data_IF_827549612373
#
_entry.id   IF_827549612373
#
_cell.length_a   1.000
_cell.length_b   1.000
_cell.length_c   1.000
_cell.angle_alpha   90.00
_cell.angle_beta   90.00
_cell.angle_gamma   90.00
#
_symmetry.space_group_name_H-M   'P 1'
#
loop_
_entity.id
_entity.type
_entity.pdbx_description
1 polymer ?
#
# COMPACT_ATOMS: atom_id res chain seq x y z
N UNK A 1 11.58 57.71 -23.81
CA UNK A 1 10.65 57.53 -23.48
C UNK A 1 9.54 56.92 -24.05
N UNK A 2 8.94 55.54 -24.58
CA UNK A 2 7.93 55.16 -25.59
C UNK A 2 6.90 55.79 -25.86
N UNK A 3 6.41 56.38 -27.11
CA UNK A 3 5.35 56.72 -27.40
C UNK A 3 4.17 55.64 -27.08
N UNK A 4 3.05 56.30 -27.11
CA UNK A 4 1.70 55.94 -27.17
C UNK A 4 1.54 55.12 -28.60
N UNK A 5 2.27 55.42 -29.74
CA UNK A 5 1.80 54.89 -31.19
C UNK A 5 2.79 53.73 -31.00
N UNK A 6 3.84 53.71 -29.96
CA UNK A 6 5.01 52.18 -29.94
C UNK A 6 4.36 51.10 -29.31
N UNK A 7 3.71 51.59 -28.00
CA UNK A 7 3.12 50.72 -27.31
C UNK A 7 1.67 49.72 -28.05
N UNK A 8 1.03 50.98 -28.84
CA UNK A 8 0.08 50.54 -29.51
C UNK A 8 0.12 49.39 -30.28
N UNK A 9 1.00 49.77 -31.31
CA UNK A 9 2.23 48.80 -32.62
C UNK A 9 2.31 47.41 -31.79
N UNK A 10 3.06 47.47 -30.51
CA UNK A 10 3.44 46.02 -29.75
C UNK A 10 2.14 45.75 -29.53
N UNK A 11 0.98 45.90 -28.78
CA UNK A 11 -0.01 45.41 -28.42
C UNK A 11 -0.64 45.05 -29.76
N UNK A 12 -0.89 45.30 -31.15
CA UNK A 12 -1.18 44.71 -31.80
C UNK A 12 -0.29 43.75 -32.89
N UNK A 13 0.82 43.71 -32.39
CA UNK A 13 1.56 41.90 -32.80
C UNK A 13 0.79 41.04 -32.80
N UNK A 14 0.89 39.92 -34.11
CA UNK A 14 0.16 38.98 -33.81
C UNK A 14 0.89 37.53 -33.41
N UNK A 15 0.41 36.77 -32.69
CA UNK A 15 1.28 35.74 -31.95
C UNK A 15 0.97 34.46 -33.50
N UNK A 16 1.98 33.51 -33.25
CA UNK A 16 1.98 32.30 -33.72
C UNK A 16 0.02 31.80 -34.14
N UNK A 17 -0.56 32.24 -33.07
CA UNK A 17 -1.81 31.98 -33.26
C UNK A 17 -2.85 32.52 -33.86
N UNK A 18 -2.09 33.85 -34.69
CA UNK A 18 -3.33 35.14 -35.41
C UNK A 18 -3.77 35.75 -34.46
N UNK A 19 -3.64 35.82 -33.40
CA UNK A 19 -4.48 36.90 -32.53
C UNK A 19 -3.61 37.63 -31.61
N UNK A 20 -3.87 38.99 -31.32
CA UNK A 20 -3.00 39.93 -30.43
C UNK A 20 -3.96 40.23 -29.19
N UNK A 21 -2.78 41.18 -28.09
CA UNK A 21 -3.05 41.07 -27.14
C UNK A 21 -3.81 41.73 -26.88
N UNK A 22 -4.27 42.81 -27.90
CA UNK A 22 -5.33 43.86 -28.03
C UNK A 22 -6.82 43.59 -28.11
N UNK A 23 -6.66 42.15 -29.23
CA UNK A 23 -7.94 41.77 -29.41
C UNK A 23 -8.60 40.29 -28.34
N UNK A 24 -7.43 40.20 -27.33
CA UNK A 24 -7.36 39.15 -26.47
C UNK A 24 -7.90 39.91 -25.42
N UNK A 25 -7.95 41.07 -24.55
CA UNK A 25 -8.39 41.99 -23.71
C UNK A 25 -9.76 42.54 -23.91
N UNK A 26 -9.72 43.12 -25.36
CA UNK A 26 -11.01 43.47 -25.83
C UNK A 26 -11.99 42.07 -25.73
N UNK A 27 -11.61 40.89 -26.16
CA UNK A 27 -12.31 39.88 -25.85
C UNK A 27 -12.97 39.34 -24.56
N UNK A 28 -11.71 39.75 -23.30
CA UNK A 28 -11.84 39.64 -21.94
C UNK A 28 -13.26 40.52 -21.50
N UNK A 29 -13.19 41.80 -21.65
CA UNK A 29 -13.86 42.79 -21.64
C UNK A 29 -15.13 42.69 -21.80
N UNK A 30 -15.08 42.15 -23.38
CA UNK A 30 -16.64 42.29 -23.84
C UNK A 30 -17.41 41.11 -22.83
N UNK A 31 -16.49 39.96 -22.64
CA UNK A 31 -16.88 38.84 -21.71
C UNK A 31 -17.70 39.22 -20.50
N UNK A 32 -17.02 40.69 -19.68
CA UNK A 32 -16.84 40.72 -18.78
C UNK A 32 -18.51 41.90 -18.90
N UNK A 33 -18.58 42.55 -19.40
CA UNK A 33 -20.04 43.45 -19.77
C UNK A 33 -21.14 42.51 -20.33
N UNK A 34 -20.94 41.16 -20.65
CA UNK A 34 -21.77 40.50 -20.66
C UNK A 34 -22.45 39.53 -19.55
N UNK A 35 -21.35 39.04 -18.69
CA UNK A 35 -21.69 38.28 -17.45
C UNK A 35 -21.84 39.28 -16.27
N UNK A 36 -21.51 40.07 -16.28
CA UNK A 36 -21.55 41.64 -15.40
C UNK A 36 -21.01 41.10 -13.90
N UNK A 37 -20.05 40.39 -13.78
CA UNK A 37 -19.55 39.66 -12.56
C UNK A 37 -19.77 40.59 -11.16
N UNK A 38 -19.57 40.72 -10.07
CA UNK A 38 -19.79 41.43 -8.83
C UNK A 38 -18.28 41.92 -8.32
N UNK A 39 -17.24 40.85 -9.25
CA UNK A 39 -15.97 41.40 -8.59
C UNK A 39 -14.97 40.96 -9.87
N UNK A 40 -15.00 42.06 -10.91
CA UNK A 40 -14.49 41.93 -12.66
C UNK A 40 -13.03 42.04 -12.15
N UNK A 41 -12.56 42.68 -11.52
CA UNK A 41 -10.73 42.43 -11.41
C UNK A 41 -10.42 41.24 -10.76
N UNK A 42 -10.86 40.77 -9.62
CA UNK A 42 -10.67 39.08 -8.77
C UNK A 42 -10.54 38.02 -10.08
N UNK A 43 -11.83 38.53 -10.91
CA UNK A 43 -12.24 37.02 -12.22
C UNK A 43 -11.52 37.08 -13.38
N UNK A 44 -11.03 38.90 -13.27
CA UNK A 44 -9.97 38.90 -14.41
C UNK A 44 -9.58 37.82 -15.27
N UNK A 45 -8.54 36.92 -14.65
CA UNK A 45 -7.41 36.00 -15.25
C UNK A 45 -7.98 34.89 -15.07
N UNK A 46 -9.52 34.32 -14.53
CA UNK A 46 -10.49 33.02 -14.90
C UNK A 46 -11.02 33.59 -15.93
N UNK A 47 -11.67 34.86 -16.25
CA UNK A 47 -11.97 35.01 -17.99
C UNK A 47 -11.37 35.25 -19.01
N UNK A 48 -9.99 35.97 -18.35
CA UNK A 48 -8.49 35.49 -19.56
C UNK A 48 -8.36 34.21 -20.23
N UNK A 49 -8.58 33.15 -19.06
CA UNK A 49 -8.44 31.74 -18.88
C UNK A 49 -9.89 30.96 -20.28
N UNK A 50 -11.00 31.42 -19.56
CA UNK A 50 -11.79 30.74 -20.48
C UNK A 50 -12.34 31.56 -22.03
N UNK A 51 -11.51 33.02 -22.12
CA UNK A 51 -11.67 33.22 -23.75
C UNK A 51 -10.67 32.58 -24.35
N UNK A 52 -9.46 32.36 -23.79
CA UNK A 52 -8.21 31.59 -24.40
C UNK A 52 -8.91 29.89 -24.60
N UNK A 53 -9.61 28.93 -24.34
CA UNK A 53 -10.52 28.16 -23.65
C UNK A 53 -11.29 28.10 -25.00
N UNK A 54 -11.97 29.39 -25.12
CA UNK A 54 -12.74 29.07 -25.95
C UNK A 54 -12.45 29.56 -27.63
N UNK A 55 -10.91 30.17 -27.52
CA UNK A 55 -10.01 30.35 -28.89
C UNK A 55 -9.34 28.78 -29.45
N UNK A 56 -8.78 28.55 -28.06
CA UNK A 56 -8.21 27.09 -28.53
C UNK A 56 -9.23 25.78 -28.57
N UNK A 57 -10.40 25.73 -28.74
CA UNK A 57 -11.10 25.02 -28.93
C UNK A 57 -11.80 25.22 -30.55
N UNK A 58 -10.78 25.10 -31.07
CA UNK A 58 -11.02 25.54 -32.73
C UNK A 58 -11.99 23.95 -33.16
N UNK A 59 -13.04 24.80 -34.28
CA UNK A 59 -13.97 23.80 -34.49
C UNK A 59 -13.36 22.26 -34.49
N UNK A 60 -14.18 21.26 -33.96
CA UNK A 60 -13.71 19.51 -33.84
C UNK A 60 -13.12 19.35 -35.21
N UNK A 61 -11.69 19.03 -34.95
CA UNK A 61 -11.16 18.78 -36.91
C UNK A 61 -12.21 17.61 -36.86
N UNK A 62 -12.35 17.67 -38.18
CA UNK A 62 -13.47 16.37 -38.66
C UNK A 62 -12.89 14.85 -37.95
N UNK A 63 -13.76 14.04 -37.59
CA UNK A 63 -13.20 13.36 -37.34
C UNK A 63 -12.96 11.83 -38.06
N UNK A 64 -12.23 12.48 -39.11
CA UNK A 64 -12.22 11.73 -40.71
C UNK A 64 -11.22 10.49 -40.55
N UNK A 65 -10.43 10.73 -39.39
CA UNK A 65 -9.60 9.07 -39.05
C UNK A 65 -9.24 9.23 -37.63
N UNK A 66 -10.08 8.57 -37.06
CA UNK A 66 -9.97 7.02 -36.01
C UNK A 66 -9.18 6.55 -36.38
N UNK A 67 -8.29 6.40 -35.75
CA UNK A 67 -6.65 6.20 -36.14
C UNK A 67 -7.39 4.24 -35.28
N UNK A 68 -7.13 3.09 -36.22
CA UNK A 68 -7.68 1.62 -35.65
C UNK A 68 -7.80 1.15 -34.07
N UNK A 69 -6.14 1.79 -33.72
CA UNK A 69 -5.59 1.69 -32.05
C UNK A 69 -6.90 2.52 -31.06
N UNK A 70 -7.73 3.59 -31.79
CA UNK A 70 -8.49 3.98 -31.03
C UNK A 70 -10.44 3.61 -31.07
N UNK A 71 -10.61 2.85 -32.19
CA UNK A 71 -11.48 2.12 -31.98
C UNK A 71 -11.32 0.82 -30.69
N UNK A 72 -10.10 0.29 -30.95
CA UNK A 72 -9.93 -0.92 -30.12
C UNK A 72 -9.76 -0.53 -28.64
N UNK A 73 -9.15 0.55 -28.49
CA UNK A 73 -8.90 1.29 -27.42
C UNK A 73 -10.46 1.69 -26.46
N UNK A 74 -11.12 2.41 -27.58
CA UNK A 74 -12.72 2.56 -27.07
C UNK A 74 -13.73 1.38 -26.96
N UNK A 75 -13.49 -0.16 -27.63
CA UNK A 75 -14.04 -1.00 -27.79
C UNK A 75 -13.42 -1.93 -25.88
N UNK A 76 -12.36 -1.59 -25.97
CA UNK A 76 -11.88 -2.31 -24.23
C UNK A 76 -11.98 -1.61 -23.02
N UNK A 77 -12.27 -0.05 -23.35
CA UNK A 77 -12.64 0.93 -22.41
C UNK A 77 -14.01 0.66 -22.39
N UNK A 78 -15.22 0.65 -23.37
CA UNK A 78 -16.66 0.13 -22.96
C UNK A 78 -16.79 -1.12 -22.43
N UNK A 79 -15.87 -2.43 -23.24
CA UNK A 79 -16.22 -3.75 -22.20
C UNK A 79 -15.20 -3.74 -20.72
N UNK A 80 -14.52 -2.48 -19.89
CA UNK A 80 -13.89 -2.64 -19.03
C UNK A 80 -15.52 -2.12 -18.30
N UNK A 81 -15.88 -0.29 -18.61
CA UNK A 81 -17.27 0.04 -17.89
C UNK A 81 -18.55 -1.09 -17.52
N UNK A 82 -18.55 -2.22 -18.99
CA UNK A 82 -19.53 -3.41 -18.47
C UNK A 82 -19.34 -3.99 -17.41
N UNK A 83 -18.18 -4.43 -17.25
CA UNK A 83 -17.63 -5.12 -16.29
C UNK A 83 -17.51 -4.72 -14.97
N UNK A 84 -16.94 -3.07 -14.80
CA UNK A 84 -17.66 -2.68 -13.49
C UNK A 84 -19.00 -2.14 -12.75
N UNK A 85 -19.61 -2.58 -14.17
CA UNK A 85 -21.17 -2.23 -13.85
C UNK A 85 -21.96 -3.82 -13.32
N UNK A 86 -21.32 -4.60 -13.93
CA UNK A 86 -21.92 -6.25 -13.81
C UNK A 86 -21.38 -6.99 -12.46
N UNK A 87 -19.97 -6.01 -12.19
CA UNK A 87 -19.22 -6.75 -10.71
C UNK A 87 -20.01 -6.83 -9.72
N UNK A 88 -20.54 -8.14 -8.80
CA UNK A 88 -20.87 -7.93 -7.54
C UNK A 88 -19.95 -6.57 -6.81
N UNK A 89 -20.84 -5.98 -5.97
CA UNK A 89 -20.64 -5.16 -4.95
C UNK A 89 -19.17 -5.64 -3.84
N UNK A 90 -20.00 -7.35 -3.51
CA UNK A 90 -19.37 -7.81 -2.65
C UNK A 90 -18.43 -8.81 -2.92
N UNK A 91 -18.04 -9.30 -3.94
CA UNK A 91 -17.12 -9.57 -4.21
C UNK A 91 -15.91 -8.96 -4.89
N UNK A 92 -16.04 -7.79 -4.99
CA UNK A 92 -14.51 -6.88 -5.80
C UNK A 92 -14.13 -5.97 -4.80
N UNK A 93 -13.71 -5.64 -4.07
CA UNK A 93 -13.23 -4.67 -3.22
C UNK A 93 -13.40 -3.66 -3.82
N UNK A 94 -13.99 -2.05 -3.34
CA UNK A 94 -13.81 -0.86 -4.19
C UNK A 94 -12.60 -0.03 -3.56
N UNK A 95 -11.66 -0.30 -4.35
CA UNK A 95 -10.58 -0.09 -3.92
C UNK A 95 -10.78 1.90 -3.89
N UNK A 96 -11.09 2.29 -5.12
CA UNK A 96 -11.37 3.50 -5.19
C UNK A 96 -12.09 4.25 -3.82
N UNK A 97 -12.75 3.92 -2.79
CA UNK A 97 -12.99 4.38 -1.91
C UNK A 97 -12.02 4.21 -0.99
N UNK A 98 -11.52 2.97 -0.76
CA UNK A 98 -10.62 2.49 0.27
C UNK A 98 -9.53 3.47 0.28
N UNK A 99 -9.14 3.63 -0.98
CA UNK A 99 -7.61 4.81 -1.48
C UNK A 99 -7.90 6.06 -0.71
N UNK A 100 -9.11 6.54 -0.12
CA UNK A 100 -9.10 8.20 0.45
C UNK A 100 -9.18 7.63 1.89
N UNK A 101 -9.38 6.67 2.66
CA UNK A 101 -9.07 6.00 4.19
C UNK A 101 -7.30 5.88 3.74
N UNK A 102 -6.79 5.14 2.98
CA UNK A 102 -5.58 5.25 2.99
C UNK A 102 -4.72 6.30 2.83
N UNK A 103 -5.30 7.31 2.14
CA UNK A 103 -4.73 8.75 1.97
C UNK A 103 -4.46 9.01 3.56
N UNK A 104 -5.29 9.25 4.56
CA UNK A 104 -5.43 9.47 5.92
C UNK A 104 -4.17 8.74 6.64
N UNK A 105 -3.86 7.36 6.28
CA UNK A 105 -2.80 6.32 6.67
C UNK A 105 -1.24 6.83 6.14
N UNK A 106 -1.81 7.71 5.66
CA UNK A 106 -0.68 8.18 4.56
C UNK A 106 0.71 7.48 3.70
N UNK A 107 -0.71 6.75 2.74
CA UNK A 107 -0.44 5.79 1.81
C UNK A 107 -1.35 5.88 0.73
N UNK A 108 -0.30 6.85 -0.55
CA UNK A 108 -1.67 7.10 -1.53
C UNK A 108 -0.92 6.13 -2.21
N UNK A 109 -1.98 5.89 -3.03
CA UNK A 109 -1.56 5.00 -4.44
C UNK A 109 -2.18 5.92 -5.77
N UNK A 110 -2.90 7.52 -5.23
CA UNK A 110 -3.29 8.51 -6.31
C UNK A 110 -4.55 7.70 -7.06
N UNK A 111 -5.68 8.54 -7.90
CA UNK A 111 -6.54 7.97 -8.12
C UNK A 111 -6.47 7.42 -9.21
N UNK A 112 -6.02 7.75 -10.24
CA UNK A 112 -5.63 7.19 -11.48
C UNK A 112 -5.18 5.68 -11.20
N UNK A 113 -3.81 5.29 -10.65
CA UNK A 113 -3.36 4.28 -10.11
C UNK A 113 -4.31 3.47 -9.11
N UNK A 114 -5.04 3.72 -8.59
CA UNK A 114 -5.98 3.01 -7.64
C UNK A 114 -6.93 2.56 -8.40
N UNK A 115 -7.38 3.31 -9.66
CA UNK A 115 -8.92 3.52 -10.51
C UNK A 115 -8.39 1.89 -11.81
N UNK A 116 -7.06 2.04 -12.08
CA UNK A 116 -6.46 0.75 -12.55
C UNK A 116 -6.47 -0.26 -11.97
N UNK A 117 -5.86 -0.44 -10.58
CA UNK A 117 -5.92 -1.48 -9.91
C UNK A 117 -7.21 -2.05 -9.48
N UNK A 118 -8.36 -1.60 -9.50
CA UNK A 118 -9.20 -1.38 -9.59
C UNK A 118 -9.98 -2.11 -10.46
N UNK A 119 -9.53 -1.84 -11.60
CA UNK A 119 -10.31 -2.07 -13.19
C UNK A 119 -9.29 -3.59 -13.39
N UNK A 120 -8.75 -4.18 -12.98
CA UNK A 120 -7.60 -5.05 -13.03
C UNK A 120 -8.10 -6.25 -12.22
N UNK A 121 -8.56 -6.07 -10.78
CA UNK A 121 -9.58 -6.32 -10.29
C UNK A 121 -10.57 -7.27 -10.85
N UNK A 122 -11.60 -6.19 -11.57
CA UNK A 122 -12.58 -6.54 -11.64
C UNK A 122 -12.22 -7.35 -12.97
N UNK A 123 -11.41 -7.35 -13.79
CA UNK A 123 -10.67 -7.77 -14.82
C UNK A 123 -10.69 -9.70 -14.40
N UNK A 124 -9.73 -9.84 -13.46
CA UNK A 124 -9.58 -11.19 -12.60
C UNK A 124 -10.64 -11.55 -12.02
N UNK A 125 -11.38 -10.94 -11.37
CA UNK A 125 -12.88 -12.21 -11.11
C UNK A 125 -13.79 -12.45 -12.19
N UNK A 126 -13.53 -11.83 -13.31
CA UNK A 126 -14.50 -11.96 -14.25
C UNK A 126 -13.89 -12.98 -15.20
N UNK A 127 -12.59 -13.31 -15.49
CA UNK A 127 -11.93 -14.10 -16.06
C UNK A 127 -11.78 -15.32 -15.40
N UNK A 128 -11.81 -15.17 -13.95
CA UNK A 128 -11.81 -16.53 -12.82
C UNK A 128 -13.12 -17.26 -12.29
N UNK A 129 -14.31 -16.13 -12.80
CA UNK A 129 -15.57 -16.74 -12.32
C UNK A 129 -16.26 -18.23 -13.59
N UNK A 130 -15.76 -19.03 -13.97
CA UNK A 130 -15.89 -20.20 -15.12
C UNK A 130 -14.72 -21.24 -15.24
N UNK A 131 -13.06 -20.52 -14.17
CA UNK A 131 -12.30 -21.27 -14.06
C UNK A 131 -13.15 -22.71 -13.13
N UNK A 132 -11.98 -23.91 -13.36
CA UNK A 132 -12.13 -24.77 -12.64
C UNK A 132 -11.30 -24.40 -10.45
N UNK A 133 -10.97 -23.35 -10.01
CA UNK A 133 -10.76 -22.57 -9.23
C UNK A 133 -11.79 -21.51 -8.82
N UNK A 134 -12.97 -21.32 -9.22
CA UNK A 134 -13.98 -19.87 -9.40
C UNK A 134 -13.56 -19.26 -7.77
N UNK A 135 -13.15 -17.90 -8.11
CA UNK A 135 -13.32 -16.33 -6.70
C UNK A 135 -14.16 -16.37 -6.62
N UNK A 136 -14.16 -16.64 -4.96
CA UNK A 136 -15.22 -16.17 -4.53
C UNK A 136 -15.27 -14.50 -4.26
N UNK A 137 -14.06 -13.99 -3.58
CA UNK A 137 -13.85 -12.07 -3.26
C UNK A 137 -12.59 -12.21 -4.05
N UNK A 138 -12.13 -10.73 -3.90
CA UNK A 138 -10.91 -10.09 -4.51
C UNK A 138 -10.54 -9.27 -3.26
N UNK A 139 -9.40 -8.96 -3.12
CA UNK A 139 -8.52 -7.58 -2.23
C UNK A 139 -7.85 -7.61 -3.10
N UNK A 140 -7.59 -6.04 -2.77
CA UNK A 140 -6.08 -5.59 -2.94
C UNK A 140 -5.10 -5.50 -1.69
N UNK A 141 -4.47 -6.39 -1.44
CA UNK A 141 -3.39 -6.39 -0.40
C UNK A 141 -2.22 -5.47 -0.23
N UNK A 142 -2.05 -5.31 -1.30
CA UNK A 142 -0.69 -3.82 -1.00
C UNK A 142 0.11 -4.03 -2.42
N UNK A 143 1.27 -3.19 -1.79
CA UNK A 143 2.57 -3.04 -3.20
C UNK A 143 3.54 -3.49 -2.81
N UNK A 144 3.75 -4.29 -3.24
CA UNK A 144 5.77 -4.83 -3.09
C UNK A 144 6.55 -3.63 -4.06
N UNK A 145 7.37 -3.23 -3.74
CA UNK A 145 8.17 -2.18 -4.14
C UNK A 145 9.61 -3.08 -4.46
N UNK A 146 9.69 -2.91 -5.71
CA UNK A 146 10.72 -3.68 -6.75
C UNK A 146 11.95 -2.80 -6.78
N UNK A 147 13.46 -3.42 -7.78
CA UNK A 147 14.12 -2.04 -8.07
C UNK A 147 14.19 -1.48 -9.47
N UNK A 148 14.41 -0.65 -9.05
CA UNK A 148 14.04 0.55 -10.61
C UNK A 148 12.82 0.68 -10.74
N UNK A 149 11.71 0.60 -10.09
CA UNK A 149 10.55 1.08 -10.03
C UNK A 149 9.76 -0.32 -10.96
N UNK A 150 10.36 -1.85 -10.91
CA UNK A 150 9.52 -2.75 -11.44
C UNK A 150 8.78 -2.90 -10.15
N UNK A 151 7.32 -2.51 -9.99
CA UNK A 151 6.97 -3.00 -8.34
C UNK A 151 5.65 -4.18 -8.72
N UNK A 152 5.12 -4.72 -7.39
CA UNK A 152 3.79 -5.46 -7.67
C UNK A 152 2.84 -5.21 -7.24
N UNK A 153 1.92 -5.07 -7.34
CA UNK A 153 0.46 -5.10 -6.90
C UNK A 153 0.11 -6.02 -6.63
N UNK A 154 -0.07 -6.73 -5.60
CA UNK A 154 -0.70 -8.08 -4.76
C UNK A 154 -2.30 -8.20 -4.97
N UNK A 155 -3.24 -8.86 -5.14
CA UNK A 155 -4.30 -9.51 -4.99
C UNK A 155 -4.21 -10.33 -4.50
N UNK A 156 -5.34 -10.17 -3.15
CA UNK A 156 -5.52 -11.56 -2.46
C UNK A 156 -7.24 -12.37 -2.88
N UNK A 157 -6.69 -13.26 -3.13
CA UNK A 157 -8.62 -14.16 -3.50
C UNK A 157 -8.36 -15.21 -2.74
N UNK A 158 -9.84 -15.18 -2.13
CA UNK A 158 -10.86 -16.29 -1.56
C UNK A 158 -11.59 -16.98 -2.62
N UNK A 159 -10.82 -18.26 -2.91
CA UNK A 159 -11.37 -19.26 -3.57
C UNK A 159 -12.41 -20.37 -2.94
N UNK A 160 -13.16 -20.86 -3.91
CA UNK A 160 -14.04 -21.96 -3.03
C UNK A 160 -13.33 -23.34 -2.09
N UNK A 161 -13.45 -23.53 -0.90
CA UNK A 161 -12.79 -24.23 -0.10
C UNK A 161 -13.17 -25.88 -0.45
N UNK A 162 -14.01 -26.08 -1.25
CA UNK A 162 -14.68 -27.21 -1.57
C UNK A 162 -13.90 -28.17 -3.26
N UNK A 163 -13.24 -27.52 -3.60
CA UNK A 163 -12.03 -27.77 -4.57
C UNK A 163 -10.77 -28.35 -4.04
N UNK A 164 -10.33 -29.37 -4.07
CA UNK A 164 -9.70 -30.19 -3.59
C UNK A 164 -8.28 -29.55 -4.33
N UNK A 165 -7.45 -28.92 -3.79
CA UNK A 165 -6.04 -28.71 -4.71
C UNK A 165 -5.33 -29.84 -4.76
N UNK A 166 -4.96 -31.21 -5.53
CA UNK A 166 -3.87 -31.69 -4.90
C UNK A 166 -2.75 -31.31 -5.15
N UNK A 167 -2.15 -29.87 -4.87
CA UNK A 167 -0.99 -29.35 -5.29
C UNK A 167 -0.79 -28.41 -4.02
N UNK A 168 -1.61 -28.60 -3.12
CA UNK A 168 -1.10 -28.03 -1.55
C UNK A 168 -0.78 -28.95 -0.59
N UNK A 169 0.52 -29.25 -0.59
CA UNK A 169 1.15 -30.28 0.20
C UNK A 169 1.27 -29.59 1.67
N UNK A 170 1.12 -28.73 2.19
CA UNK A 170 0.93 -28.14 3.39
C UNK A 170 -0.43 -27.54 3.85
N UNK A 171 -0.52 -27.66 5.13
CA UNK A 171 -2.11 -27.18 6.05
C UNK A 171 -3.22 -27.27 5.38
N UNK A 172 -2.98 -27.24 4.24
CA UNK A 172 -4.49 -27.30 3.30
C UNK A 172 -4.75 -25.72 3.02
N UNK A 173 -5.89 -25.22 2.53
CA UNK A 173 -6.44 -24.19 2.35
C UNK A 173 -6.56 -23.20 4.02
N UNK A 174 -6.22 -24.58 5.36
CA UNK A 174 -6.39 -23.58 6.41
C UNK A 174 -5.50 -23.08 6.80
N UNK A 175 -4.10 -22.98 6.49
CA UNK A 175 -3.09 -22.36 6.68
C UNK A 175 -2.45 -21.34 6.02
N UNK A 176 -0.77 -21.17 5.81
CA UNK A 176 -0.36 -20.06 4.80
C UNK A 176 -1.10 -19.91 3.77
N UNK A 177 -1.46 -21.26 2.60
CA UNK A 177 -2.14 -20.93 1.40
C UNK A 177 -3.70 -20.93 1.38
N UNK A 178 -4.09 -19.61 2.57
CA UNK A 178 -5.85 -20.17 2.71
C UNK A 178 -5.95 -19.62 1.68
N UNK A 179 -5.25 -18.14 1.24
CA UNK A 179 -5.90 -17.39 0.26
C UNK A 179 -4.96 -17.83 -1.05
N UNK A 180 -5.34 -17.33 -2.46
CA UNK A 180 -4.67 -17.26 -3.93
C UNK A 180 -4.17 -15.86 -4.16
N UNK A 181 -2.91 -15.72 -3.96
CA UNK A 181 -2.13 -14.16 -4.59
C UNK A 181 -2.05 -14.22 -6.15
N UNK A 182 -2.51 -13.21 -6.57
CA UNK A 182 -2.15 -12.88 -8.01
C UNK A 182 -1.20 -11.59 -8.07
N UNK A 183 -0.17 -11.34 -8.93
CA UNK A 183 0.63 -10.38 -8.85
C UNK A 183 0.32 -9.71 -10.26
N UNK A 184 0.24 -8.35 -10.47
CA UNK A 184 0.07 -7.38 -11.72
C UNK A 184 0.89 -6.70 -11.63
N UNK A 185 2.11 -7.03 -12.69
CA UNK A 185 3.19 -6.73 -12.99
C UNK A 185 3.16 -5.62 -13.78
N UNK A 186 4.07 -4.46 -14.03
CA UNK A 186 4.57 -3.40 -14.70
C UNK A 186 3.64 -3.49 -16.11
N UNK A 187 3.73 -4.88 -17.05
CA UNK A 187 3.44 -4.49 -18.14
C UNK A 187 1.82 -4.52 -18.30
N UNK A 188 1.14 -4.94 -17.19
CA UNK A 188 0.08 -4.97 -17.22
C UNK A 188 -0.38 -6.96 -17.15
N UNK A 189 0.31 -7.44 -17.10
CA UNK A 189 0.18 -8.98 -17.18
C UNK A 189 -0.44 -9.10 -15.51
N UNK A 190 -1.15 -10.20 -15.56
CA UNK A 190 -1.72 -10.41 -13.58
C UNK A 190 -1.42 -11.99 -13.69
N UNK A 191 -0.41 -12.57 -13.10
CA UNK A 191 0.46 -14.08 -12.95
C UNK A 191 -0.29 -14.10 -11.13
N UNK A 192 -0.32 -15.95 -11.40
CA UNK A 192 -0.97 -16.03 -10.04
C UNK A 192 0.28 -16.74 -9.05
N UNK A 193 0.20 -16.60 -8.27
CA UNK A 193 1.88 -16.79 -7.18
C UNK A 193 2.02 -18.18 -6.83
N UNK A 194 2.61 -18.85 -7.16
CA UNK A 194 2.63 -20.74 -5.99
C UNK A 194 2.30 -20.65 -4.98
N UNK A 195 2.13 -21.57 -4.64
CA UNK A 195 1.74 -21.88 -3.16
C UNK A 195 3.26 -21.94 -2.50
N UNK A 196 3.28 -21.62 -1.19
CA UNK A 196 4.23 -21.40 -0.33
C UNK A 196 4.57 -22.78 0.38
N UNK A 197 5.75 -23.26 0.93
CA UNK A 197 6.29 -23.83 1.49
C UNK A 197 6.82 -23.87 3.04
N UNK A 198 6.74 -24.31 4.21
CA UNK A 198 7.51 -24.14 5.31
C UNK A 198 8.63 -23.70 5.16
N UNK A 199 9.59 -24.64 4.37
CA UNK A 199 11.07 -24.11 3.69
C UNK A 199 11.13 -22.92 3.33
N UNK A 200 10.01 -22.52 2.45
CA UNK A 200 10.59 -20.90 2.00
C UNK A 200 10.11 -19.73 3.09
N UNK A 201 9.31 -20.42 3.50
CA UNK A 201 8.93 -19.24 4.95
C UNK A 201 10.03 -19.16 6.06
N UNK A 202 10.17 -20.42 6.39
CA UNK A 202 11.51 -20.39 7.16
C UNK A 202 12.83 -19.60 6.21
N UNK A 203 13.08 -19.76 5.50
CA UNK A 203 14.23 -19.26 4.37
C UNK A 203 14.25 -17.66 4.59
N UNK A 204 12.65 -16.84 3.86
CA UNK A 204 12.33 -15.51 3.70
C UNK A 204 12.42 -14.96 5.23
N UNK A 205 12.65 -15.46 6.23
CA UNK A 205 12.53 -14.93 7.47
C UNK A 205 14.35 -14.26 7.60
N UNK A 206 15.06 -14.69 7.04
CA UNK A 206 16.12 -14.76 6.80
C UNK A 206 17.23 -14.35 5.90
N UNK A 207 16.47 -13.87 4.71
CA UNK A 207 16.88 -13.32 3.46
C UNK A 207 16.13 -11.90 3.57
N UNK A 208 17.18 -11.02 3.71
CA UNK A 208 17.17 -9.42 3.84
C UNK A 208 17.90 -8.78 1.78
N UNK A 209 16.67 -9.23 1.19
CA UNK A 209 17.10 -8.21 -0.24
C UNK A 209 15.92 -7.81 -0.84
N UNK A 210 16.11 -6.92 -1.84
CA UNK A 210 15.22 -6.35 -2.41
C UNK A 210 14.58 -7.21 -3.72
N UNK A 211 13.79 -6.98 -3.76
CA UNK A 211 12.81 -7.76 -5.50
C UNK A 211 13.36 -7.12 -6.82
N UNK A 212 13.53 -8.10 -7.83
CA UNK A 212 13.96 -7.47 -8.77
C UNK A 212 12.96 -6.71 -9.66
N UNK A 213 12.12 -7.65 -9.36
CA UNK A 213 10.49 -6.92 -10.50
C UNK A 213 10.64 -8.19 -11.38
N UNK A 214 11.47 -9.59 -11.68
CA UNK A 214 10.67 -10.64 -12.74
C UNK A 214 10.89 -11.98 -11.83
N UNK A 215 9.58 -11.67 -11.93
CA UNK A 215 9.18 -13.45 -11.24
C UNK A 215 9.90 -14.37 -11.46
N UNK A 216 10.50 -14.49 -12.09
CA UNK A 216 10.94 -15.92 -12.91
C UNK A 216 12.13 -16.28 -12.46
N UNK A 217 13.18 -15.10 -11.89
CA UNK A 217 14.61 -15.10 -11.38
C UNK A 217 14.99 -15.95 -10.05
N UNK A 218 16.20 -16.88 -10.16
CA UNK A 218 16.35 -17.32 -8.81
C UNK A 218 17.20 -16.39 -8.06
N UNK A 219 15.94 -16.97 -6.58
CA UNK A 219 16.87 -15.95 -5.42
C UNK A 219 18.34 -16.49 -4.97
N UNK A 220 19.19 -15.75 -5.23
CA UNK A 220 20.71 -16.03 -4.98
C UNK A 220 20.50 -15.01 -3.37
N UNK A 221 20.66 -16.10 -2.27
CA UNK A 221 20.60 -15.64 -1.01
C UNK A 221 21.52 -16.46 -0.41
N UNK A 222 22.01 -15.98 1.09
CA UNK A 222 22.39 -16.85 1.77
C UNK A 222 21.01 -17.11 3.76
N UNK A 223 20.61 -17.75 3.95
CA UNK A 223 20.79 -19.43 2.96
C UNK A 223 20.43 -19.22 1.96
N UNK A 224 20.49 -20.16 1.44
CA UNK A 224 19.96 -20.57 -0.17
C UNK A 224 18.06 -20.56 0.04
N UNK A 225 17.82 -19.91 -0.96
CA UNK A 225 16.22 -19.98 -1.30
C UNK A 225 15.68 -20.93 -2.00
N UNK A 226 14.81 -21.51 -1.55
CA UNK A 226 14.25 -22.49 -2.87
C UNK A 226 13.50 -22.19 -3.54
N UNK A 227 13.72 -21.51 -4.55
CA UNK A 227 12.67 -20.91 -5.70
C UNK A 227 13.35 -20.29 -6.11
N UNK A 228 12.21 -19.66 -7.35
CA UNK A 228 12.00 -18.00 -7.95
C UNK A 228 11.66 -17.32 -7.11
N UNK A 229 12.02 -15.66 -7.14
CA UNK A 229 11.42 -14.62 -7.07
C UNK A 229 9.17 -14.71 -6.87
N UNK A 230 9.27 -15.60 -7.70
CA UNK A 230 7.75 -15.58 -7.34
C UNK A 230 7.37 -16.81 -6.04
N UNK A 231 8.17 -17.65 -5.65
CA UNK A 231 7.86 -18.00 -4.31
C UNK A 231 8.19 -17.34 -3.36
N UNK A 232 9.73 -16.17 -3.13
CA UNK A 232 10.14 -15.86 -2.36
C UNK A 232 8.86 -14.25 -2.24
N UNK A 233 8.88 -13.86 -2.87
CA UNK A 233 7.38 -13.01 -2.54
C UNK A 233 6.06 -13.48 -1.98
N UNK A 234 5.79 -14.65 -2.24
CA UNK A 234 4.77 -15.68 -1.98
C UNK A 234 4.89 -15.84 -0.33
N UNK A 235 6.00 -16.08 -0.60
CA UNK A 235 6.69 -16.19 1.28
C UNK A 235 6.67 -15.01 1.84
N UNK A 236 6.94 -14.16 1.45
CA UNK A 236 6.89 -12.71 2.35
C UNK A 236 5.35 -11.92 2.59
N UNK A 237 4.53 -12.41 1.32
CA UNK A 237 3.46 -11.90 1.91
C UNK A 237 2.67 -12.58 2.63
N UNK A 238 2.93 -14.30 2.91
CA UNK A 238 2.40 -14.88 4.39
C UNK A 238 3.15 -14.28 5.57
N UNK A 239 4.17 -14.07 6.16
CA UNK A 239 4.95 -13.62 6.72
C UNK A 239 4.26 -12.18 7.13
N UNK A 240 4.42 -11.37 6.45
CA UNK A 240 3.40 -9.88 6.47
C UNK A 240 2.24 -10.44 6.82
N UNK A 241 1.54 -10.64 5.88
CA UNK A 241 -0.48 -10.96 6.32
C UNK A 241 -0.41 -11.50 7.59
N UNK A 242 0.54 -12.92 7.91
CA UNK A 242 0.25 -13.19 9.79
C UNK A 242 0.63 -12.50 10.44
N UNK A 243 1.48 -11.76 10.30
CA UNK A 243 1.81 -10.28 11.78
C UNK A 243 1.32 -8.67 11.63
N UNK A 244 0.14 -8.84 10.18
CA UNK A 244 0.02 -7.65 9.74
C UNK A 244 -1.60 -7.60 9.62
N UNK A 245 -2.12 -8.40 9.56
CA UNK A 245 -3.97 -8.58 9.29
C UNK A 245 -4.03 -8.35 10.98
N UNK A 246 -4.66 -7.12 10.82
CA UNK A 246 -5.71 -6.32 12.21
C UNK A 246 -5.96 -5.56 11.80
N UNK A 247 -7.66 -5.47 13.18
CA UNK A 247 -9.19 -4.77 13.02
C UNK A 247 -9.18 -4.36 14.35
N UNK A 248 -10.03 -3.39 14.12
CA UNK A 248 -10.70 -2.78 15.47
C UNK A 248 -11.35 -4.17 16.26
N UNK A 249 -11.06 -4.10 17.84
CA UNK A 249 -11.56 -5.11 18.81
C UNK A 249 -12.66 -6.29 18.44
N UNK A 250 -13.72 -5.85 17.89
CA UNK A 250 -15.11 -6.11 18.06
C UNK A 250 -15.08 -6.84 16.68
N UNK A 251 -14.29 -6.39 15.78
CA UNK A 251 -14.76 -6.95 14.21
C UNK A 251 -14.85 -8.39 14.08
N UNK A 252 -13.79 -8.91 14.66
CA UNK A 252 -13.66 -10.23 14.62
C UNK A 252 -13.88 -10.94 16.27
N UNK A 253 -14.35 -12.57 15.71
CA UNK A 253 -14.35 -12.96 17.42
C UNK A 253 -13.87 -14.56 17.21
N UNK A 254 -13.78 -14.96 17.98
CA UNK A 254 -13.53 -16.64 18.19
C UNK A 254 -14.81 -17.34 17.62
N UNK A 255 -14.57 -18.69 16.95
CA UNK A 255 -16.13 -19.56 16.79
C UNK A 255 -15.87 -20.55 17.45
N UNK A 256 -17.17 -20.88 18.20
CA UNK A 256 -17.18 -22.18 19.32
C UNK A 256 -17.30 -22.99 18.74
N UNK A 257 -16.28 -23.83 17.34
CA UNK A 257 -15.93 -24.90 16.83
C UNK A 257 -15.29 -26.10 17.59
N UNK A 258 -15.95 -27.36 18.00
CA UNK A 258 -15.33 -27.89 19.04
C UNK A 258 -14.01 -28.44 18.94
N UNK A 259 -13.45 -28.42 17.65
CA UNK A 259 -12.23 -28.54 17.35
C UNK A 259 -10.85 -27.61 16.78
N UNK A 260 -11.69 -26.42 16.71
CA UNK A 260 -10.62 -25.62 16.09
C UNK A 260 -11.24 -24.12 16.50
N UNK A 261 -10.43 -23.17 17.09
CA UNK A 261 -10.65 -22.18 16.69
C UNK A 261 -11.00 -20.75 15.57
N UNK A 262 -12.04 -20.98 14.74
CA UNK A 262 -11.92 -20.44 13.82
C UNK A 262 -12.00 -19.10 14.02
N UNK A 263 -11.68 -17.93 13.32
CA UNK A 263 -11.94 -16.75 13.42
C UNK A 263 -12.91 -15.82 12.19
N UNK A 264 -14.36 -15.92 12.94
CA UNK A 264 -15.42 -15.59 11.96
C UNK A 264 -15.59 -14.02 12.43
N UNK A 265 -15.29 -13.49 11.12
CA UNK A 265 -15.95 -11.75 11.17
C UNK A 265 -17.17 -11.65 11.75
N UNK A 266 -17.59 -10.44 12.81
CA UNK A 266 -19.05 -9.85 13.16
C UNK A 266 -19.45 -8.74 12.17
N UNK A 267 -18.58 -8.12 11.27
CA UNK A 267 -19.19 -7.34 10.48
C UNK A 267 -20.49 -7.48 9.61
N UNK A 268 -21.27 -6.70 10.24
CA UNK A 268 -23.00 -7.59 9.20
C UNK A 268 -23.31 -8.96 10.20
N UNK A 269 -22.85 -9.32 11.32
CA UNK A 269 -23.13 -10.60 11.88
C UNK A 269 -24.53 -9.39 13.03
N UNK A 270 -25.65 -10.47 12.66
CA UNK A 270 -26.98 -9.65 13.25
C UNK A 270 -26.70 -10.02 14.97
N UNK A 271 -26.43 -11.09 15.24
CA UNK A 271 -26.83 -11.84 16.79
C UNK A 271 -25.30 -11.21 17.80
N UNK A 272 -23.89 -10.64 17.58
CA UNK A 272 -23.12 -9.76 17.72
C UNK A 272 -22.52 -9.28 16.83
N UNK A 273 -23.07 -8.07 16.78
CA UNK A 273 -22.86 -7.11 15.46
C UNK A 273 -21.39 -6.56 15.80
N UNK A 274 -20.53 -5.94 14.99
CA UNK A 274 -19.18 -5.42 15.39
C UNK A 274 -19.59 -4.07 15.84
N UNK A 275 -18.71 -3.52 16.98
CA UNK A 275 -18.68 -1.94 17.21
C UNK A 275 -17.91 -1.07 16.85
N UNK A 276 -18.42 0.20 16.10
CA UNK A 276 -16.97 1.03 15.27
C UNK A 276 -16.30 1.51 16.39
N UNK A 277 -15.29 1.89 16.16
CA UNK A 277 -14.64 2.93 16.82
C UNK A 277 -14.77 3.68 17.27
N UNK A 278 -14.69 4.24 18.65
CA UNK A 278 -15.04 5.63 18.66
C UNK A 278 -14.01 7.18 18.87
N UNK A 279 -14.05 8.28 18.94
CA UNK A 279 -13.01 8.86 18.87
C UNK A 279 -12.18 8.72 20.17
N UNK A 280 -12.71 8.59 21.02
CA UNK A 280 -11.85 8.35 22.68
C UNK A 280 -10.75 6.83 22.63
N UNK A 281 -11.37 5.95 21.46
CA UNK A 281 -10.99 4.54 21.13
C UNK A 281 -9.45 4.70 20.18
N UNK A 282 -9.73 5.84 19.49
CA UNK A 282 -9.30 5.34 17.99
C UNK A 282 -7.84 5.22 17.95
N UNK A 283 -6.94 6.12 19.13
CA UNK A 283 -5.53 6.06 19.04
C UNK A 283 -4.97 5.17 20.09
N UNK A 284 -6.08 4.46 21.01
CA UNK A 284 -5.50 3.32 21.25
C UNK A 284 -5.12 2.45 21.37
N UNK A 285 -3.65 1.08 20.95
CA UNK A 285 -3.66 0.28 20.40
C UNK A 285 -4.99 -1.28 21.02
N UNK A 286 -4.85 -1.00 22.16
CA UNK A 286 -5.90 -2.11 23.05
C UNK A 286 -7.32 -2.00 22.15
N UNK A 287 -7.73 -0.76 21.39
CA UNK A 287 -9.03 -0.79 20.41
C UNK A 287 -8.80 -2.02 19.26
N UNK A 288 -7.11 -2.44 18.98
CA UNK A 288 -7.15 -3.26 17.84
C UNK A 288 -6.50 -4.50 18.30
N UNK A 289 -7.06 -5.63 17.52
CA UNK A 289 -6.58 -6.86 17.89
C UNK A 289 -6.15 -7.51 15.98
N UNK A 290 -5.44 -8.59 16.49
CA UNK A 290 -5.22 -9.20 15.20
C UNK A 290 -5.97 -10.51 14.55
N UNK A 291 -6.43 -10.61 13.92
CA UNK A 291 -7.35 -11.70 13.44
C UNK A 291 -6.97 -12.91 12.06
N UNK A 292 -5.38 -12.90 12.38
CA UNK A 292 -4.84 -13.87 11.79
C UNK A 292 -4.18 -14.70 12.70
N UNK A 293 -4.11 -16.35 12.36
CA UNK A 293 -3.22 -17.20 12.95
C UNK A 293 -1.90 -16.74 13.03
N UNK A 294 -1.07 -16.71 13.86
CA UNK A 294 0.83 -16.44 13.63
C UNK A 294 1.45 -17.39 13.33
N UNK A 295 2.29 -17.25 11.90
CA UNK A 295 3.14 -18.65 11.51
C UNK A 295 4.55 -18.56 12.62
N UNK A 296 4.23 -19.58 12.65
CA UNK A 296 5.24 -20.12 13.99
C UNK A 296 6.80 -20.05 13.38
N UNK A 297 7.96 -20.26 14.35
CA UNK A 297 9.29 -20.74 14.01
C UNK A 297 9.43 -22.09 12.75
N UNK A 298 9.14 -22.82 12.45
CA UNK A 298 8.48 -23.81 11.65
C UNK A 298 8.09 -23.36 10.20
N UNK A 299 7.45 -22.25 10.60
CA UNK A 299 6.63 -22.34 9.52
C UNK A 299 5.37 -22.63 9.13
N UNK A 300 4.23 -22.72 10.12
CA UNK A 300 3.56 -23.41 10.24
C UNK A 300 2.27 -22.00 10.97
N UNK A 301 1.10 -22.19 10.01
CA UNK A 301 -0.17 -21.56 11.14
C UNK A 301 -0.98 -22.50 12.19
N UNK A 302 -1.51 -23.71 11.49
CA UNK A 302 -1.92 -24.42 12.05
C UNK A 302 -1.47 -25.52 12.76
N UNK A 303 -1.90 -26.32 13.96
CA UNK A 303 -1.44 -26.85 14.62
C UNK A 303 -0.10 -28.22 14.22
N UNK A 304 0.47 -28.41 14.87
CA UNK A 304 1.74 -29.60 14.01
C UNK A 304 0.78 -30.78 13.65
N UNK A 305 1.69 -31.77 12.56
CA UNK A 305 0.74 -32.49 12.54
C UNK A 305 1.02 -34.02 13.65
N UNK A 306 -0.11 -35.17 13.66
CA UNK A 306 0.03 -35.86 14.66
C UNK A 306 0.95 -37.32 14.05
N UNK A 307 1.65 -37.66 14.30
CA UNK A 307 2.52 -39.13 14.16
C UNK A 307 2.05 -40.04 15.06
N UNK A 308 2.11 -41.42 14.21
CA UNK A 308 2.07 -42.53 15.29
C UNK A 308 3.33 -42.95 15.94
N UNK A 309 3.57 -43.08 17.21
CA UNK A 309 4.71 -43.58 17.80
C UNK A 309 5.10 -45.20 17.58
N UNK A 310 5.98 -45.50 17.69
CA UNK A 310 6.64 -46.81 18.05
C UNK A 310 5.56 -47.96 18.76
N UNK A 311 4.94 -47.06 19.72
CA UNK A 311 3.37 -47.97 20.80
C UNK A 311 2.63 -47.71 20.08
N UNK A 312 1.92 -47.39 19.06
CA UNK A 312 0.66 -46.98 18.45
C UNK A 312 -0.25 -45.84 19.16
N UNK A 313 0.56 -44.95 19.96
CA UNK A 313 -0.01 -43.84 19.57
C UNK A 313 -0.04 -42.43 19.03
N UNK A 314 -0.86 -41.86 18.99
CA UNK A 314 -0.88 -40.29 18.50
C UNK A 314 -0.07 -39.37 19.27
N UNK A 315 1.56 -38.71 18.82
CA UNK A 315 2.02 -37.70 19.25
C UNK A 315 2.34 -36.78 18.34
N UNK A 316 2.12 -35.45 18.46
CA UNK A 316 2.71 -34.59 18.13
C UNK A 316 4.28 -34.98 17.12
N UNK A 317 4.26 -34.30 15.69
CA UNK A 317 5.43 -34.43 14.94
C UNK A 317 7.09 -33.88 15.46
N UNK A 318 7.89 -34.94 16.23
CA UNK A 318 8.72 -34.58 16.75
C UNK A 318 9.41 -33.34 16.55
N UNK A 319 9.67 -33.09 14.63
CA UNK A 319 10.04 -31.98 14.49
C UNK A 319 9.78 -30.46 14.99
N UNK A 320 8.50 -30.59 15.06
CA UNK A 320 7.55 -29.60 15.66
C UNK A 320 7.91 -28.96 16.97
N UNK A 321 8.32 -29.79 17.62
CA UNK A 321 8.12 -29.55 19.38
C UNK A 321 8.93 -28.55 19.79
N UNK A 322 9.75 -28.24 19.13
CA UNK A 322 10.47 -26.92 19.36
C UNK A 322 10.13 -25.67 18.40
N UNK A 323 8.88 -25.51 17.90
CA UNK A 323 8.11 -24.71 17.16
C UNK A 323 7.69 -23.57 18.30
N UNK A 324 8.35 -22.43 17.99
CA UNK A 324 7.14 -21.43 18.70
C UNK A 324 6.48 -19.76 18.32
N UNK A 325 5.70 -19.98 18.60
CA UNK A 325 4.57 -18.61 18.22
C UNK A 325 5.28 -17.65 18.94
N UNK A 326 5.33 -16.29 18.01
CA UNK A 326 5.44 -15.03 18.49
C UNK A 326 4.37 -14.39 19.65
N UNK A 327 2.81 -15.29 18.80
CA UNK A 327 1.37 -15.17 19.85
C UNK A 327 0.96 -16.48 19.79
N UNK A 328 0.22 -16.47 20.65
CA UNK A 328 -0.96 -17.93 21.16
C UNK A 328 -2.00 -17.84 20.71
N UNK A 329 -2.69 -16.35 21.39
CA UNK A 329 -4.30 -16.02 20.61
C UNK A 329 -4.08 -15.55 19.63
N UNK A 330 -4.81 -15.83 18.24
CA UNK A 330 -4.93 -15.16 17.38
C UNK A 330 -5.87 -13.76 17.36
N UNK A 331 -6.28 -13.07 18.90
CA UNK A 331 -7.50 -12.28 18.17
C UNK A 331 -6.52 -11.32 19.48
N UNK A 332 -5.29 -11.19 20.23
CA UNK A 332 -4.61 -11.00 20.60
C UNK A 332 -4.44 -9.51 20.16
N UNK A 333 -4.32 -8.42 21.62
CA UNK A 333 -4.38 -6.42 21.12
C UNK A 333 -3.16 -6.86 20.85
N UNK A 334 -2.97 -5.55 19.84
CA UNK A 334 -1.77 -4.57 19.66
C UNK A 334 -0.94 -3.86 20.70
N UNK A 335 -1.81 -4.04 21.99
CA UNK A 335 -1.31 -3.03 22.98
C UNK A 335 0.00 -4.02 23.82
N UNK A 336 -0.37 -5.51 23.76
CA UNK A 336 0.53 -6.79 24.19
C UNK A 336 1.82 -6.97 23.13
N UNK A 337 1.66 -6.49 22.12
CA UNK A 337 3.20 -5.96 21.27
C UNK A 337 3.89 -4.97 22.04
N UNK A 338 4.77 -4.76 22.82
CA UNK A 338 5.59 -4.21 23.04
C UNK A 338 6.62 -3.20 21.94
N UNK A 339 6.38 -2.08 21.53
CA UNK A 339 6.80 -1.55 19.88
C UNK A 339 6.51 -2.31 18.87
N UNK A 340 6.29 -3.02 18.70
CA UNK A 340 5.83 -3.74 17.09
C UNK A 340 4.80 -2.69 16.32
N UNK A 341 4.06 -1.47 17.27
CA UNK A 341 2.98 -0.93 16.41
C UNK A 341 2.58 0.91 16.88
N UNK A 342 2.60 1.48 16.16
CA UNK A 342 2.01 2.55 16.05
C UNK A 342 0.51 2.89 15.78
N UNK A 343 -0.33 3.99 16.95
CA UNK A 343 -1.36 4.29 16.63
C UNK A 343 -1.19 5.54 16.68
N UNK A 344 -2.45 6.31 15.92
CA UNK A 344 -2.29 7.61 15.26
C UNK A 344 -3.87 7.97 14.84
N UNK A 345 -4.54 8.92 15.59
CA UNK A 345 -5.96 9.10 15.33
C UNK A 345 -5.86 11.08 14.24
N UNK A 346 -6.57 10.81 13.04
CA UNK A 346 -6.61 11.60 12.11
C UNK A 346 -7.86 11.80 11.78
N UNK A 347 -8.10 13.53 11.02
CA UNK A 347 -7.21 14.57 12.52
C UNK A 347 -7.48 14.61 14.01
N UNK A 348 -7.00 15.11 14.84
CA UNK A 348 -7.31 14.91 16.00
C UNK A 348 -8.75 15.79 16.33
N UNK A 349 -8.82 16.58 15.86
CA UNK A 349 -10.28 17.16 15.68
C UNK A 349 -11.29 17.46 14.33
N UNK A 350 -12.52 17.17 14.48
CA UNK A 350 -13.33 17.34 13.49
C UNK A 350 -14.23 16.62 12.96
N UNK A 351 -15.22 16.65 12.45
CA UNK A 351 -16.73 15.36 12.10
C UNK A 351 -16.45 14.48 11.53
N UNK A 352 -14.64 13.80 10.73
CA UNK A 352 -14.37 12.94 10.00
C UNK A 352 -13.03 12.58 10.85
N UNK A 353 -13.34 11.55 11.63
CA UNK A 353 -12.01 11.42 12.27
C UNK A 353 -11.66 9.75 11.79
N UNK A 354 -10.49 9.29 12.19
CA UNK A 354 -9.86 7.87 11.30
C UNK A 354 -8.86 7.28 12.46
N UNK A 355 -8.84 6.63 12.60
CA UNK A 355 -7.73 5.34 13.62
C UNK A 355 -6.66 5.06 12.83
N UNK A 356 -5.81 5.17 12.59
CA UNK A 356 -4.96 4.83 11.97
C UNK A 356 -3.50 3.90 12.87
N UNK A 357 -3.29 2.53 12.41
CA UNK A 357 -2.11 1.98 13.14
C UNK A 357 -1.12 1.46 11.82
N UNK A 358 -0.07 1.63 12.37
CA UNK A 358 1.40 1.72 11.72
C UNK A 358 2.12 0.54 12.41
N UNK A 359 2.72 -0.46 11.86
CA UNK A 359 3.98 -1.94 12.09
C UNK A 359 4.95 -0.84 11.94
N UNK A 360 5.63 -1.27 12.87
CA UNK A 360 7.28 -0.61 13.20
C UNK A 360 7.79 -2.10 12.71
N UNK A 361 7.60 -3.61 12.61
CA UNK A 361 8.47 -4.71 12.38
C UNK A 361 8.03 -4.46 10.92
N UNK A 362 7.00 -4.35 10.25
CA UNK A 362 7.07 -4.05 8.70
C UNK A 362 6.57 -2.87 8.38
N UNK A 363 7.87 -2.29 8.05
CA UNK A 363 7.33 -0.68 7.91
C UNK A 363 6.38 -0.59 6.02
N UNK A 364 5.42 -0.32 6.41
CA UNK A 364 4.34 0.22 4.98
C UNK A 364 3.39 -0.72 5.32
N UNK A 365 2.97 -1.49 6.22
CA UNK A 365 1.73 -1.99 6.61
C UNK A 365 0.85 -0.96 7.94
N UNK A 366 -0.22 -0.85 6.97
CA UNK A 366 -0.98 0.53 7.73
C UNK A 366 -2.58 -0.64 7.78
N UNK A 367 -3.10 0.25 8.92
CA UNK A 367 -4.70 -0.62 9.24
C UNK A 367 -5.11 0.67 9.07
N UNK A 368 -6.55 1.14 8.73
CA UNK A 368 -7.15 2.29 8.77
C UNK A 368 -8.15 1.90 8.97
N UNK A 369 -9.15 2.57 9.87
CA UNK A 369 -10.90 2.38 9.96
C UNK A 369 -11.52 3.92 10.40
N UNK A 370 -12.16 4.11 9.98
CA UNK A 370 -12.79 5.39 10.17
C UNK A 370 -14.26 5.51 11.30
N UNK A 371 -13.83 7.00 12.64
CA UNK A 371 -14.54 6.85 13.65
C UNK A 371 -16.46 6.86 13.42
N UNK A 372 -16.91 5.65 14.29
CA UNK A 372 -18.17 5.75 13.69
C UNK A 372 -18.67 4.87 12.61
N UNK A 373 -17.91 4.34 11.85
CA UNK A 373 -18.13 3.24 10.83
C UNK A 373 -17.81 2.01 11.54
N UNK A 374 -18.33 1.02 10.77
CA UNK A 374 -17.73 -0.38 11.14
C UNK A 374 -17.20 -1.03 9.86
N UNK A 375 -15.75 -0.43 9.71
CA UNK A 375 -15.47 -0.46 8.00
C UNK A 375 -13.46 -0.75 8.27
N UNK A 376 -12.82 -1.22 8.05
CA UNK A 376 -11.22 -0.78 8.26
C UNK A 376 -11.01 -1.50 6.81
N UNK A 377 -9.18 -1.04 6.76
CA UNK A 377 -8.51 -1.35 5.24
C UNK A 377 -7.29 -1.58 5.86
N UNK A 378 -6.99 -2.63 5.30
CA UNK A 378 -5.62 -2.82 5.66
C UNK A 378 -4.78 -3.18 3.96
N UNK A 379 -3.49 -2.33 4.25
CA UNK A 379 -2.66 -2.41 3.17
C UNK A 379 -1.33 -1.80 3.44
N UNK A 380 -0.73 -3.34 2.72
CA UNK A 380 1.09 -3.11 2.74
C UNK A 380 1.80 -2.25 2.03
N UNK A 381 2.51 -1.64 1.93
CA UNK A 381 3.17 -0.58 0.60
C UNK A 381 4.37 -0.54 1.32
N UNK A 382 5.68 -1.32 0.58
CA UNK A 382 6.62 -1.18 1.12
C UNK A 382 7.42 -2.07 0.43
N UNK A 383 8.76 -2.78 0.82
CA UNK A 383 10.27 -3.38 0.46
C UNK A 383 10.11 -5.17 0.57
N UNK A 384 9.00 -5.19 1.68
CA UNK A 384 8.94 -6.41 2.08
C UNK A 384 10.23 -6.73 2.93
N UNK A 385 10.89 -5.84 3.26
CA UNK A 385 12.00 -6.12 4.32
C UNK A 385 11.25 -5.96 5.67
N UNK A 386 11.77 -6.89 6.84
CA UNK A 386 11.60 -7.23 8.01
C UNK A 386 12.34 -6.18 9.16
N UNK A 387 11.58 -5.13 10.08
CA UNK A 387 12.67 -4.14 10.54
C UNK A 387 13.27 -5.11 12.07
N UNK A 388 14.37 -4.68 12.00
CA UNK A 388 14.77 -5.22 13.50
C UNK A 388 15.14 -4.33 14.81
N UNK A 389 14.21 -4.97 15.83
CA UNK A 389 14.36 -3.85 16.79
C UNK A 389 15.62 -3.33 17.01
N UNK A 390 16.57 -3.79 17.15
CA UNK A 390 18.17 -3.26 17.02
C UNK A 390 18.95 -2.75 15.63
N UNK A 391 18.08 -2.59 14.88
CA UNK A 391 19.20 -1.82 13.94
C UNK A 391 19.33 -0.30 13.78
N UNK A 392 20.42 -0.13 13.45
CA UNK A 392 20.78 1.29 13.60
C UNK A 392 19.85 2.62 13.20
N UNK A 393 18.81 2.63 13.93
CA UNK A 393 17.66 3.83 13.28
C UNK A 393 19.02 5.19 13.05
N UNK A 394 19.17 5.83 12.32
CA UNK A 394 19.50 7.20 11.93
C UNK A 394 18.67 8.05 13.04
N UNK A 395 19.48 9.32 13.80
CA UNK A 395 18.82 10.39 14.17
C UNK A 395 17.96 11.28 13.23
N UNK A 396 16.68 11.44 13.58
CA UNK A 396 16.35 12.14 12.85
C UNK A 396 16.69 13.95 12.72
N UNK A 397 16.67 13.58 10.95
CA UNK A 397 17.41 15.23 11.17
C UNK A 397 16.67 16.21 11.28
N UNK A 398 18.17 17.05 12.28
CA UNK A 398 17.31 18.08 12.94
C UNK A 398 16.42 19.19 11.50
N UNK A 399 15.54 19.86 12.40
CA UNK A 399 14.72 20.94 11.81
C UNK A 399 15.86 21.65 11.13
N UNK A 400 15.44 22.33 9.65
CA UNK A 400 16.37 23.45 9.39
C UNK A 400 16.63 24.49 10.13
N UNK A 401 17.87 24.59 10.66
CA UNK A 401 18.35 25.32 11.61
C UNK A 401 18.16 26.78 10.93
N UNK A 402 17.68 27.86 11.69
CA UNK A 402 18.66 29.18 11.10
C UNK A 402 20.00 29.29 10.98
N UNK A 403 20.25 29.69 9.91
CA UNK A 403 22.02 30.00 9.66
C UNK A 403 22.55 30.68 11.21
N UNK A 404 23.81 30.07 11.51
CA UNK A 404 24.47 30.47 12.98
C UNK A 404 24.37 31.94 12.69
N UNK A 405 23.71 32.39 14.08
CA UNK A 405 24.10 34.37 13.96
C UNK A 405 25.25 34.55 14.34
N UNK A 406 25.91 33.56 14.38
CA UNK A 406 27.63 34.08 15.12
C UNK A 406 28.04 33.57 13.65
N UNK A 407 29.36 34.65 13.79
CA UNK A 407 30.25 34.15 12.89
C UNK A 407 31.02 33.05 13.12
N UNK A 408 30.79 32.44 12.05
CA UNK A 408 32.01 31.07 11.96
C UNK A 408 33.22 31.60 12.44
N UNK A 409 33.74 30.87 13.61
CA UNK A 409 34.68 30.56 14.08
C UNK A 409 35.45 29.58 13.41
N UNK A 410 36.09 29.70 12.37
CA UNK A 410 37.43 29.31 11.59
C UNK A 410 38.22 28.57 12.72
N UNK A 411 37.93 26.75 12.22
CA UNK A 411 38.75 26.17 13.44
C UNK A 411 40.24 26.67 13.33
N UNK A 412 40.43 27.18 14.65
CA UNK A 412 41.90 27.81 14.43
C UNK A 412 42.85 26.45 14.65
N UNK A 413 43.38 26.21 13.66
CA UNK A 413 44.68 25.47 13.54
C UNK A 413 45.14 25.19 14.79
N UNK A 414 45.29 23.67 15.42
CA UNK A 414 45.96 23.47 16.86
C UNK A 414 47.41 23.38 16.42
N UNK A 415 47.89 25.09 16.34
CA UNK A 415 49.66 24.94 16.52
C UNK A 415 50.29 24.12 17.41
N UNK A 416 50.60 23.10 16.83
CA UNK A 416 51.50 21.71 17.52
C UNK A 416 52.55 22.61 18.02
N UNK A 417 52.25 22.99 19.71
CA UNK A 417 53.62 23.54 20.78
C UNK A 417 54.86 23.01 20.64
N UNK A 418 56.28 23.17 19.84
CA UNK A 418 57.35 22.57 19.81
C UNK A 418 57.50 21.82 20.91
N UNK A 419 57.75 20.26 20.83
CA UNK A 419 58.72 19.68 21.79
C UNK A 419 59.11 20.60 22.21
N UNK A 420 59.93 20.61 23.41
CA UNK A 420 60.96 21.49 24.14
C UNK A 420 61.88 20.01 24.44
N UNK A 421 62.99 19.83 24.19
CA UNK A 421 63.55 18.56 24.58
C UNK A 421 63.92 19.00 26.10
N UNK A 422 63.41 18.09 26.58
CA UNK A 422 63.66 18.13 28.10
C UNK A 422 65.41 17.63 27.99
N UNK A 423 66.13 18.88 29.04
CA UNK A 423 67.71 18.52 29.42
C UNK A 423 67.47 17.79 30.38
N UNK A 424 67.83 16.39 29.95
CA UNK A 424 68.63 15.27 30.94
C UNK A 424 69.61 16.25 31.91
N UNK A 425 68.94 17.09 33.07
CA UNK A 425 70.01 17.10 34.16
C UNK A 425 71.10 16.02 34.23
N UNK A 426 72.14 16.49 34.15
CA UNK A 426 73.11 15.60 34.84
C UNK A 426 73.62 15.41 36.25
N UNK A 427 73.10 14.60 37.01
CA UNK A 427 73.36 14.09 38.33
C UNK A 427 74.62 14.03 38.66
N UNK A 428 75.18 15.40 39.51
CA UNK A 428 76.60 15.13 40.52
C UNK A 428 75.69 14.73 42.01
#
# INVERSE_FOLDING_TARGET
>A
MATYEDALQILQVKDGENSSVIEHVAAVVLKILQEQPNQATGMFEELSIQVKAKKTSAAPKPLDTISPNAVEFAKKASQLVTSLNNAPSDAVQNLSKDTELLEWGGVSLGKEESFYIHCKMIELYSNMMDSDDPINKVRFWGKLLGCKGLDYYVFECECDSSVENDGIKMEGREGANKYTYYVLQNDGSVTVLPHVTEEQIKCARQVKRFLTGNLNVSVAAYPAFPGSEANFVRAIISLISSDTAVAPVSFFGASDAEDSVAIVSKVGDEESPAEALTSENASDLSSWTHFENCIDSMGRMTVAPMVTNEEGEEVMDPIYESATKAREDPLAALADEEGGWKSIQLPSTGVTQVGVVKSLKWPGAVAVAPVGEVRFVNCYVGYGLLSEPNAYTPPILPLLQQEYGASLLEEVDIIETPIVPQDEGEDE
#
